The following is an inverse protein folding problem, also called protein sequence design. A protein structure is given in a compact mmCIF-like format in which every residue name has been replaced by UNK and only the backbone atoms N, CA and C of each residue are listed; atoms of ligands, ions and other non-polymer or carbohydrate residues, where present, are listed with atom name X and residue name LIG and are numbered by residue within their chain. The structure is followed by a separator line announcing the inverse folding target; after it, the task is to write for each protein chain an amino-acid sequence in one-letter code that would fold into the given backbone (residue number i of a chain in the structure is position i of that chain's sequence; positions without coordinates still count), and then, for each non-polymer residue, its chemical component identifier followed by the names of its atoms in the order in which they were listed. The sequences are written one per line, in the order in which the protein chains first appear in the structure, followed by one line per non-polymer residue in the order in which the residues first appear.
data_IF_179420402282
#
_entry.id   IF_179420402282
#
_cell.length_a   1.000
_cell.length_b   1.000
_cell.length_c   1.000
_cell.angle_alpha   90.00
_cell.angle_beta   90.00
_cell.angle_gamma   90.00
#
_symmetry.space_group_name_H-M   'P 1'
#
loop_
_entity.id
_entity.type
_entity.pdbx_description
1 polymer ?
#
# COMPACT_ATOMS: atom_id res chain seq x y z
N UNK A 1 27.68 -32.06 3.35
CA UNK A 1 27.90 -30.82 3.38
C UNK A 1 26.36 -30.18 2.99
N UNK A 2 25.68 -29.84 4.37
CA UNK A 2 23.83 -29.56 4.51
C UNK A 2 23.95 -28.37 3.98
N UNK A 3 23.49 -28.20 2.61
CA UNK A 3 22.81 -26.71 2.12
C UNK A 3 21.89 -26.49 2.25
N UNK A 4 21.15 -26.66 3.42
CA UNK A 4 19.95 -26.36 3.06
C UNK A 4 19.83 -24.58 3.84
N UNK A 5 20.22 -23.70 3.09
CA UNK A 5 19.94 -22.69 3.70
C UNK A 5 18.18 -22.06 3.35
N UNK A 6 17.88 -22.71 4.42
CA UNK A 6 16.39 -22.26 4.69
C UNK A 6 16.80 -20.71 5.02
N UNK A 7 16.36 -19.58 3.62
CA UNK A 7 16.31 -18.17 3.94
C UNK A 7 14.73 -17.96 5.00
N UNK A 8 15.09 -17.76 6.20
CA UNK A 8 14.39 -17.33 7.47
C UNK A 8 13.12 -16.28 6.64
N UNK A 9 12.04 -16.38 6.48
CA UNK A 9 11.68 -15.30 6.06
C UNK A 9 11.88 -13.52 7.43
N UNK A 10 11.53 -12.89 5.91
CA UNK A 10 12.18 -11.16 6.91
C UNK A 10 10.48 -10.79 6.89
N UNK A 11 10.17 -10.05 8.13
CA UNK A 11 9.46 -9.22 8.76
C UNK A 11 9.02 -8.25 7.91
N UNK A 12 7.66 -8.19 7.07
CA UNK A 12 7.48 -7.09 6.36
C UNK A 12 7.40 -6.07 6.52
N UNK A 13 7.20 -5.64 8.02
CA UNK A 13 6.72 -4.24 8.59
C UNK A 13 8.06 -3.96 8.92
N UNK A 14 9.28 -4.70 9.54
CA UNK A 14 9.97 -3.66 10.01
C UNK A 14 11.74 -4.09 9.08
N UNK A 15 11.97 -5.62 8.10
CA UNK A 15 12.88 -6.12 7.57
C UNK A 15 13.39 -6.56 8.07
N UNK A 16 13.48 -7.08 9.95
CA UNK A 16 13.63 -7.81 10.72
C UNK A 16 13.89 -8.84 10.41
N UNK A 17 15.14 -10.15 9.90
CA UNK A 17 15.09 -11.21 9.59
C UNK A 17 14.32 -12.52 11.07
N UNK A 18 13.48 -13.52 10.75
CA UNK A 18 13.18 -14.05 11.77
C UNK A 18 14.71 -15.23 12.51
N UNK A 19 14.32 -14.96 13.64
CA UNK A 19 14.73 -16.08 14.45
C UNK A 19 14.31 -17.50 14.31
N UNK A 20 14.87 -18.57 14.13
CA UNK A 20 14.45 -19.96 14.65
C UNK A 20 13.38 -19.97 15.77
N UNK A 21 12.41 -20.10 15.73
CA UNK A 21 11.06 -20.55 16.74
C UNK A 21 10.66 -19.19 17.36
N UNK A 22 10.90 -17.95 16.38
CA UNK A 22 9.76 -17.47 17.45
C UNK A 22 8.55 -17.10 15.96
N UNK A 23 7.10 -16.97 16.84
CA UNK A 23 6.11 -16.74 15.80
C UNK A 23 5.67 -15.27 15.47
N UNK A 24 6.64 -14.52 16.50
CA UNK A 24 6.41 -12.72 15.80
C UNK A 24 7.54 -12.27 15.91
N UNK A 25 7.71 -11.16 15.15
CA UNK A 25 9.43 -10.65 15.29
C UNK A 25 9.56 -9.39 16.32
N UNK A 26 10.59 -9.99 16.87
CA UNK A 26 11.61 -9.35 18.03
C UNK A 26 11.29 -7.96 18.16
N UNK A 27 11.97 -7.03 16.50
CA UNK A 27 11.75 -6.01 16.62
C UNK A 27 10.47 -5.15 16.79
N UNK A 28 9.28 -5.32 16.05
CA UNK A 28 7.90 -4.63 16.35
C UNK A 28 6.73 -5.35 16.76
N UNK A 29 6.95 -6.84 17.25
CA UNK A 29 6.12 -7.35 17.71
C UNK A 29 4.83 -7.72 16.69
N UNK A 30 4.64 -8.04 15.66
CA UNK A 30 4.15 -8.21 14.44
C UNK A 30 4.15 -9.98 13.93
N UNK A 31 2.90 -10.28 13.64
CA UNK A 31 3.55 -11.64 12.56
C UNK A 31 4.58 -12.06 11.41
N UNK A 32 4.87 -13.04 11.47
CA UNK A 32 5.59 -13.70 10.19
C UNK A 32 4.70 -13.74 9.40
N UNK A 33 5.17 -13.50 7.84
CA UNK A 33 4.34 -13.58 6.59
C UNK A 33 3.93 -15.34 6.72
N UNK A 34 4.63 -15.63 7.07
CA UNK A 34 3.99 -17.44 6.93
C UNK A 34 3.68 -18.02 7.96
N UNK A 35 3.53 -17.07 9.04
CA UNK A 35 2.81 -17.75 10.11
C UNK A 35 1.06 -16.97 10.45
N UNK A 36 0.16 -17.54 10.20
CA UNK A 36 -0.99 -17.41 10.73
C UNK A 36 -1.40 -17.75 11.96
N UNK A 37 -1.53 -16.79 13.22
CA UNK A 37 -1.67 -16.67 14.28
C UNK A 37 -3.22 -16.83 14.38
N UNK A 38 -3.79 -17.96 14.49
CA UNK A 38 -5.31 -18.31 14.78
C UNK A 38 -5.66 -17.54 15.85
N UNK A 39 -6.11 -17.05 15.49
CA UNK A 39 -7.13 -15.41 16.82
C UNK A 39 -7.67 -16.94 17.75
N UNK A 40 -7.83 -16.94 19.21
CA UNK A 40 -8.50 -17.60 20.06
C UNK A 40 -10.16 -18.04 19.66
N UNK A 41 -10.34 -16.73 19.19
CA UNK A 41 -11.87 -16.79 19.19
C UNK A 41 -12.33 -17.67 18.50
N UNK A 42 -12.12 -18.53 17.29
CA UNK A 42 -12.51 -19.88 16.67
C UNK A 42 -12.53 -20.92 17.35
N UNK A 43 -11.79 -20.85 18.44
CA UNK A 43 -11.58 -22.44 19.23
C UNK A 43 -12.75 -22.61 20.59
N UNK A 44 -14.15 -22.48 19.58
CA UNK A 44 -15.14 -23.03 20.55
C UNK A 44 -16.04 -23.70 19.63
N UNK A 45 -15.71 -24.78 19.43
CA UNK A 45 -16.88 -25.75 19.10
C UNK A 45 -16.08 -27.22 19.61
N UNK A 46 -16.05 -27.53 20.78
CA UNK A 46 -15.95 -28.92 21.70
C UNK A 46 -16.86 -29.74 21.09
N UNK A 47 -15.91 -30.67 20.48
CA UNK A 47 -16.45 -31.67 19.89
C UNK A 47 -15.87 -32.73 21.06
N UNK A 48 -17.06 -33.98 21.84
CA UNK A 48 -16.49 -34.80 23.14
C UNK A 48 -16.27 -35.62 22.99
N UNK A 49 -14.95 -36.09 23.01
CA UNK A 49 -14.34 -37.51 22.86
C UNK A 49 -14.73 -38.40 23.61
N UNK A 50 -15.66 -39.78 22.31
CA UNK A 50 -15.97 -40.94 23.13
C UNK A 50 -14.72 -41.79 23.08
N UNK A 51 -14.40 -42.62 24.35
CA UNK A 51 -13.65 -43.48 24.37
C UNK A 51 -14.12 -44.62 23.63
N UNK A 52 -12.88 -45.27 23.11
CA UNK A 52 -12.79 -46.29 22.23
C UNK A 52 -11.95 -46.86 22.94
N UNK A 53 -12.04 -48.54 23.24
CA UNK A 53 -11.44 -49.95 24.00
C UNK A 53 -10.48 -50.07 23.16
N UNK A 54 -9.28 -50.70 23.70
CA UNK A 54 -8.18 -51.54 23.04
C UNK A 54 -8.31 -52.76 23.09
N UNK A 55 -9.03 -53.58 22.19
CA UNK A 55 -8.64 -54.82 21.60
C UNK A 55 -9.20 -55.66 20.64
N UNK A 56 -8.92 -55.44 19.67
CA UNK A 56 -8.80 -56.84 18.52
C UNK A 56 -7.88 -56.81 17.51
N UNK A 57 -7.34 -58.35 18.02
CA UNK A 57 -6.18 -57.94 16.77
C UNK A 57 -6.68 -58.80 15.49
N UNK A 58 -7.19 -58.71 14.38
CA UNK A 58 -7.25 -59.09 13.01
C UNK A 58 -6.70 -58.17 11.70
N UNK A 59 -5.61 -59.53 11.42
CA UNK A 59 -5.18 -60.49 10.39
C UNK A 59 -5.74 -58.89 9.03
N UNK A 60 -4.27 -58.60 8.04
CA UNK A 60 -4.20 -58.04 7.30
C UNK A 60 -4.71 -58.82 5.70
N UNK A 61 -5.85 -57.85 4.93
CA UNK A 61 -6.26 -58.95 3.96
C UNK A 61 -4.93 -58.06 3.17
N UNK A 62 -4.67 -59.28 1.59
CA UNK A 62 -3.88 -59.38 0.65
C UNK A 62 -4.28 -57.87 -0.17
N UNK A 63 -3.44 -57.21 -0.61
CA UNK A 63 -3.84 -56.14 -1.27
C UNK A 63 -4.10 -56.44 -3.17
N UNK A 64 -4.36 -55.85 -3.89
CA UNK A 64 -5.23 -56.26 -4.93
C UNK A 64 -4.60 -55.35 -6.08
N UNK A 65 -3.71 -56.73 -6.84
CA UNK A 65 -3.23 -55.76 -8.38
C UNK A 65 -4.12 -55.58 -9.04
N UNK A 66 -3.51 -53.99 -9.57
CA UNK A 66 -4.22 -53.06 -10.65
C UNK A 66 -4.74 -54.00 -11.95
N UNK A 67 -5.73 -53.36 -12.57
CA UNK A 67 -5.70 -54.42 -14.04
C UNK A 67 -5.75 -53.34 -15.09
N UNK A 68 -4.68 -54.13 -15.81
CA UNK A 68 -4.67 -53.52 -17.34
C UNK A 68 -6.08 -52.66 -18.33
N UNK A 69 -5.55 -51.39 -18.18
CA UNK A 69 -6.29 -50.88 -19.35
C UNK A 69 -7.22 -51.14 -20.28
N UNK A 70 -8.18 -51.26 -20.38
CA UNK A 70 -8.94 -51.78 -22.24
C UNK A 70 -8.94 -50.85 -22.47
N UNK A 71 -8.40 -51.58 -24.25
CA UNK A 71 -8.21 -50.58 -25.35
C UNK A 71 -9.49 -49.87 -25.91
N UNK A 72 -9.15 -48.99 -27.01
CA UNK A 72 -10.81 -48.21 -26.90
C UNK A 72 -11.09 -48.94 -28.34
N UNK A 73 -13.23 -49.41 -28.31
CA UNK A 73 -13.50 -50.03 -29.15
C UNK A 73 -14.11 -48.69 -29.68
N UNK A 74 -13.91 -48.30 -31.03
CA UNK A 74 -14.56 -47.92 -32.10
C UNK A 74 -16.03 -47.50 -31.93
N UNK A 75 -16.81 -47.24 -31.57
CA UNK A 75 -18.44 -46.86 -31.50
C UNK A 75 -18.84 -45.36 -32.48
N UNK A 76 -19.68 -45.98 -33.81
CA UNK A 76 -19.76 -45.13 -34.75
C UNK A 76 -21.08 -45.31 -34.72
N UNK A 77 -22.26 -44.28 -34.10
CA UNK A 77 -23.30 -44.30 -33.64
C UNK A 77 -24.28 -42.89 -33.35
N UNK A 78 -24.67 -42.23 -34.23
CA UNK A 78 -25.71 -41.53 -34.10
C UNK A 78 -26.14 -40.71 -33.27
N UNK A 79 -26.11 -39.83 -33.25
CA UNK A 79 -26.82 -38.75 -32.16
C UNK A 79 -27.76 -37.67 -32.60
N UNK A 80 -28.82 -39.42 -31.97
CA UNK A 80 -30.25 -38.73 -31.92
C UNK A 80 -31.05 -37.12 -31.48
N UNK A 81 -30.82 -35.69 -31.36
CA UNK A 81 -31.42 -34.98 -30.99
C UNK A 81 -32.75 -35.41 -31.15
N UNK A 82 -33.73 -35.37 -29.54
CA UNK A 82 -34.42 -35.25 -29.44
C UNK A 82 -35.14 -35.74 -27.72
N UNK A 83 -35.75 -35.45 -27.19
CA UNK A 83 -35.96 -35.79 -26.16
C UNK A 83 -35.35 -34.58 -24.70
N UNK A 84 -35.81 -33.58 -24.40
CA UNK A 84 -37.01 -33.05 -23.31
C UNK A 84 -37.02 -33.67 -22.11
N UNK A 85 -36.51 -33.30 -21.25
CA UNK A 85 -37.19 -33.15 -20.02
C UNK A 85 -36.54 -31.96 -18.91
N UNK A 86 -37.11 -30.47 -19.29
CA UNK A 86 -37.07 -29.84 -17.47
C UNK A 86 -37.76 -30.28 -16.69
N UNK A 87 -36.41 -29.70 -15.31
CA UNK A 87 -36.98 -30.11 -13.72
C UNK A 87 -38.03 -29.14 -13.75
N UNK A 88 -38.76 -29.51 -12.77
CA UNK A 88 -39.50 -28.45 -12.34
C UNK A 88 -39.28 -27.74 -11.13
N UNK A 89 -39.97 -26.45 -11.54
CA UNK A 89 -40.06 -25.25 -10.79
C UNK A 89 -39.98 -25.47 -9.51
N UNK A 90 -39.15 -24.98 -8.43
CA UNK A 90 -39.40 -24.93 -7.17
C UNK A 90 -39.67 -23.20 -6.58
N UNK A 91 -40.83 -23.53 -6.47
CA UNK A 91 -41.61 -22.56 -5.58
C UNK A 91 -41.42 -22.04 -4.19
N UNK A 92 -40.18 -20.91 -4.60
CA UNK A 92 -39.66 -20.85 -3.06
C UNK A 92 -39.93 -19.46 -2.50
N UNK A 93 -41.22 -19.26 -1.88
CA UNK A 93 -41.80 -17.86 -1.50
C UNK A 93 -41.08 -17.79 -0.41
N UNK A 94 -40.77 -16.53 -0.18
CA UNK A 94 -41.22 -14.79 0.42
C UNK A 94 -40.51 -15.44 1.64
N UNK A 95 -39.73 -14.73 2.60
CA UNK A 95 -39.01 -14.13 3.14
C UNK A 95 -38.03 -12.87 3.45
N UNK A 96 -37.67 -12.78 2.58
CA UNK A 96 -36.60 -11.43 2.15
C UNK A 96 -37.06 -10.28 2.14
N UNK A 97 -38.32 -9.84 1.57
CA UNK A 97 -38.84 -8.62 1.19
C UNK A 97 -38.85 -7.52 2.32
N UNK A 98 -39.45 -8.10 3.30
CA UNK A 98 -39.63 -7.54 4.53
C UNK A 98 -38.25 -6.71 5.30
N UNK A 99 -37.01 -7.33 5.15
CA UNK A 99 -35.91 -6.93 5.60
C UNK A 99 -35.45 -5.37 5.50
N UNK A 100 -35.49 -4.43 3.99
CA UNK A 100 -35.45 -3.66 3.56
C UNK A 100 -36.06 -2.48 4.00
N UNK A 101 -37.09 -2.21 4.59
CA UNK A 101 -38.11 -1.10 5.37
C UNK A 101 -37.59 -1.10 7.00
N UNK A 102 -36.97 -2.30 7.49
CA UNK A 102 -36.21 -2.41 8.69
C UNK A 102 -34.96 -1.52 8.83
N UNK A 103 -34.30 -1.92 7.85
CA UNK A 103 -32.91 -1.36 7.19
C UNK A 103 -32.96 0.23 7.52
N UNK A 104 -33.48 0.47 6.63
CA UNK A 104 -33.90 2.13 6.44
C UNK A 104 -34.27 3.06 7.25
N UNK A 105 -35.31 2.50 8.39
CA UNK A 105 -35.82 2.95 9.43
C UNK A 105 -34.37 3.02 10.53
N UNK A 106 -33.60 2.02 10.84
CA UNK A 106 -32.35 1.91 11.61
C UNK A 106 -31.57 3.10 11.41
N UNK A 107 -31.46 3.25 10.31
CA UNK A 107 -29.73 4.36 9.55
C UNK A 107 -30.60 5.81 9.93
N UNK A 108 -31.98 6.19 9.56
CA UNK A 108 -32.69 7.53 9.63
C UNK A 108 -32.49 7.80 11.30
N UNK A 109 -32.97 6.60 12.10
CA UNK A 109 -32.74 6.94 13.32
C UNK A 109 -31.52 7.10 13.99
N UNK A 110 -30.31 6.57 13.91
CA UNK A 110 -28.73 6.86 13.95
C UNK A 110 -28.26 8.13 13.08
N UNK A 111 -28.75 8.79 12.10
CA UNK A 111 -28.47 10.33 11.89
C UNK A 111 -28.75 10.77 12.42
N UNK A 112 -30.21 10.90 13.17
CA UNK A 112 -30.97 11.99 13.98
C UNK A 112 -30.14 11.97 15.24
N UNK A 113 -29.61 10.71 15.73
CA UNK A 113 -28.95 11.05 17.18
C UNK A 113 -27.42 11.86 16.87
N UNK A 114 -27.05 11.51 15.97
CA UNK A 114 -25.17 12.12 16.00
C UNK A 114 -25.65 13.66 15.68
N UNK A 115 -26.58 14.14 15.18
CA UNK A 115 -27.37 15.76 15.17
C UNK A 115 -27.51 16.02 16.32
N UNK A 116 -28.22 15.39 17.02
CA UNK A 116 -28.80 15.82 18.53
C UNK A 116 -27.50 16.01 19.48
N UNK A 117 -26.47 15.16 19.54
CA UNK A 117 -25.36 14.43 20.01
C UNK A 117 -24.11 15.80 20.19
N UNK A 118 -24.14 16.07 18.93
CA UNK A 118 -23.03 17.44 18.28
C UNK A 118 -22.97 18.71 18.52
N UNK A 119 -24.60 18.90 18.92
CA UNK A 119 -24.50 20.37 18.89
C UNK A 119 -25.03 20.54 19.97
N UNK A 120 -24.40 19.91 21.22
CA UNK A 120 -24.58 19.83 22.78
C UNK A 120 -23.06 19.82 23.03
N UNK A 121 -22.30 21.06 22.83
CA UNK A 121 -21.13 21.27 23.93
C UNK A 121 -19.43 21.27 23.27
N UNK A 122 -19.16 22.01 22.42
CA UNK A 122 -17.76 22.85 23.32
C UNK A 122 -17.71 23.53 22.68
N UNK A 123 -17.65 24.41 23.69
CA UNK A 123 -17.17 26.20 23.83
C UNK A 123 -15.44 26.20 23.50
N UNK A 124 -15.50 26.66 22.46
CA UNK A 124 -13.89 26.86 22.07
C UNK A 124 -13.53 28.46 22.65
N UNK A 125 -12.91 28.05 23.27
CA UNK A 125 -12.35 29.70 23.93
C UNK A 125 -11.01 29.99 22.27
N UNK A 126 -11.21 31.51 22.17
CA UNK A 126 -10.68 31.85 21.13
C UNK A 126 -9.75 32.98 22.32
N UNK A 127 -8.21 32.29 22.62
CA UNK A 127 -7.17 32.86 22.67
C UNK A 127 -6.79 33.58 21.65
N UNK A 128 -6.62 34.93 21.43
CA UNK A 128 -5.38 36.46 20.81
C UNK A 128 -4.50 36.27 20.94
N UNK A 129 -3.47 35.94 20.04
CA UNK A 129 -2.12 36.03 20.63
C UNK A 129 -1.66 37.31 20.20
N UNK A 130 -1.87 38.92 20.56
CA UNK A 130 -1.34 39.36 20.27
C UNK A 130 -0.06 39.80 19.25
N UNK A 131 0.26 40.07 18.23
CA UNK A 131 1.45 40.25 17.29
C UNK A 131 2.03 41.45 17.44
N UNK A 132 3.64 41.84 17.96
CA UNK A 132 4.22 42.70 17.91
C UNK A 132 4.64 43.53 16.66
N UNK A 133 4.40 44.61 16.71
CA UNK A 133 5.08 45.24 15.32
C UNK A 133 5.97 44.93 14.77
N UNK A 134 6.11 44.52 13.48
CA UNK A 134 7.80 44.64 12.87
C UNK A 134 8.12 45.92 12.50
N UNK A 135 9.38 46.05 13.02
CA UNK A 135 10.40 47.17 12.37
C UNK A 135 10.59 47.47 11.36
N UNK A 136 10.07 48.29 10.57
CA UNK A 136 10.75 48.68 9.09
C UNK A 136 12.00 49.34 9.31
N UNK A 137 13.18 49.20 9.07
CA UNK A 137 14.16 49.93 8.77
C UNK A 137 14.29 50.91 7.36
N UNK A 138 13.88 52.28 7.25
CA UNK A 138 14.17 52.42 6.33
C UNK A 138 15.15 53.53 6.04
N UNK A 139 16.00 53.53 4.34
CA UNK A 139 17.11 53.91 4.26
C UNK A 139 16.76 55.73 3.50
N UNK A 140 17.82 55.98 3.71
CA UNK A 140 17.68 57.96 3.23
C UNK A 140 17.51 57.85 2.08
N UNK A 141 16.61 58.73 1.41
CA UNK A 141 16.55 59.44 -0.16
C UNK A 141 17.13 60.65 -0.06
N UNK A 142 18.41 60.68 -1.29
CA UNK A 142 18.80 61.56 -1.55
C UNK A 142 18.10 62.11 -2.52
N UNK A 143 17.49 63.21 -2.17
CA UNK A 143 17.31 64.90 -2.89
C UNK A 143 17.87 64.74 -4.40
N UNK A 144 17.65 65.29 -5.83
CA UNK A 144 18.37 65.56 -6.71
C UNK A 144 17.72 65.97 -7.51
N UNK A 145 17.92 67.37 -8.29
CA UNK A 145 17.39 68.31 -8.62
C UNK A 145 16.83 67.88 -10.30
N UNK A 146 15.78 68.94 -10.38
CA UNK A 146 14.97 68.82 -11.84
C UNK A 146 15.58 68.76 -13.03
N UNK A 147 15.17 67.99 -13.95
CA UNK A 147 15.90 68.21 -15.59
C UNK A 147 14.67 67.63 -16.25
N UNK A 148 13.87 68.28 -17.31
CA UNK A 148 12.76 68.08 -17.88
C UNK A 148 13.18 66.93 -18.95
N UNK A 149 12.80 65.68 -18.47
CA UNK A 149 12.98 64.63 -19.64
C UNK A 149 11.82 63.82 -19.71
N UNK A 150 11.26 63.47 -21.04
CA UNK A 150 10.12 62.71 -21.71
C UNK A 150 9.45 61.46 -20.96
N UNK A 151 8.49 61.50 -20.41
CA UNK A 151 7.61 60.82 -19.65
C UNK A 151 7.37 59.45 -20.59
N UNK A 152 8.44 58.21 -20.52
CA UNK A 152 8.13 57.00 -21.27
C UNK A 152 7.17 56.29 -19.90
N UNK A 153 6.37 55.67 -20.01
CA UNK A 153 5.82 54.51 -19.10
C UNK A 153 5.93 53.37 -19.34
N UNK A 154 6.92 53.42 -18.64
CA UNK A 154 7.09 51.18 -18.87
C UNK A 154 6.15 50.78 -18.05
N UNK A 155 5.96 50.01 -18.06
CA UNK A 155 4.17 49.14 -18.10
C UNK A 155 4.94 48.32 -16.41
N UNK A 156 4.23 47.93 -15.61
CA UNK A 156 4.59 47.14 -14.27
C UNK A 156 5.25 46.58 -14.59
N UNK A 157 6.37 45.60 -14.58
CA UNK A 157 7.79 44.34 -14.38
C UNK A 157 6.57 43.40 -13.59
N UNK A 158 5.71 42.33 -13.64
CA UNK A 158 5.04 41.61 -12.75
C UNK A 158 6.40 40.97 -12.73
N UNK A 159 7.18 41.12 -11.38
CA UNK A 159 7.99 39.96 -10.82
C UNK A 159 6.96 39.10 -10.07
N UNK A 160 7.48 37.29 -11.12
CA UNK A 160 6.55 36.22 -11.06
C UNK A 160 7.78 35.90 -9.55
N UNK A 161 7.75 35.24 -8.82
CA UNK A 161 8.24 35.05 -7.46
C UNK A 161 7.89 33.51 -7.97
N UNK A 162 9.35 33.24 -8.58
CA UNK A 162 9.42 31.81 -8.86
C UNK A 162 9.62 31.15 -7.45
N UNK A 163 8.93 30.28 -6.28
CA UNK A 163 9.28 29.57 -5.57
C UNK A 163 10.07 28.78 -5.93
N UNK A 164 11.91 28.81 -4.99
CA UNK A 164 12.88 28.50 -5.69
C UNK A 164 12.71 27.13 -4.98
N UNK A 165 11.88 25.42 -5.00
CA UNK A 165 12.10 24.18 -4.28
C UNK A 165 13.72 23.51 -4.92
N UNK A 166 14.53 23.02 -4.22
CA UNK A 166 15.34 22.19 -4.48
C UNK A 166 15.45 21.40 -5.69
N UNK A 167 16.24 21.44 -6.82
CA UNK A 167 16.27 20.47 -7.40
C UNK A 167 17.07 19.45 -7.26
N UNK A 168 16.90 18.37 -8.06
CA UNK A 168 17.61 16.45 -7.80
C UNK A 168 19.25 17.28 -7.67
N UNK A 169 19.81 18.20 -8.84
CA UNK A 169 21.15 18.11 -8.67
C UNK A 169 21.66 18.61 -6.85
N UNK A 170 20.60 19.48 -6.56
CA UNK A 170 20.67 19.62 -4.90
C UNK A 170 20.92 19.04 -3.91
N UNK A 171 21.21 17.79 -4.03
CA UNK A 171 20.96 16.19 -3.17
C UNK A 171 22.45 15.59 -3.73
N UNK A 172 23.24 16.30 -2.42
CA UNK A 172 24.39 15.50 -2.40
C UNK A 172 24.68 13.88 -2.18
N UNK A 173 24.95 12.34 -3.10
CA UNK A 173 25.18 11.73 -2.11
C UNK A 173 25.34 11.12 -0.75
N UNK A 174 24.94 10.46 0.50
CA UNK A 174 24.80 10.38 1.30
C UNK A 174 25.11 9.13 2.33
N UNK A 175 25.90 8.95 2.57
CA UNK A 175 26.58 7.66 2.96
C UNK A 175 27.03 6.68 2.00
N UNK A 176 27.26 5.58 2.39
CA UNK A 176 27.37 4.06 1.10
C UNK A 176 26.68 4.04 0.83
N UNK A 177 26.81 4.08 -0.78
CA UNK A 177 25.45 2.89 -1.96
C UNK A 177 24.95 1.71 -1.41
N UNK A 178 23.62 1.61 -1.16
CA UNK A 178 22.56 0.32 -1.02
C UNK A 178 22.45 -0.24 -1.97
N UNK A 179 22.80 -1.52 -2.53
CA UNK A 179 22.53 -2.56 -3.33
C UNK A 179 21.50 -2.60 -3.49
N UNK A 180 21.30 -2.32 -5.00
CA UNK A 180 19.42 -2.33 -5.67
C UNK A 180 18.82 -3.52 -4.66
N UNK A 181 19.48 -4.73 -4.57
CA UNK A 181 18.75 -6.08 -4.49
C UNK A 181 18.42 -5.79 -2.45
N UNK A 182 19.13 -4.74 -1.82
CA UNK A 182 18.45 -4.17 -0.82
C UNK A 182 17.33 -3.26 -0.39
N UNK A 183 17.67 -2.83 -1.59
CA UNK A 183 16.30 -1.58 -2.09
C UNK A 183 14.78 -2.14 -1.83
N UNK A 184 14.55 -3.03 -1.03
CA UNK A 184 13.21 -3.89 -1.12
C UNK A 184 12.16 -2.89 -0.42
N UNK A 185 11.11 -2.60 -0.99
CA UNK A 185 9.66 -2.15 -0.99
C UNK A 185 8.87 -2.66 -0.06
N UNK A 186 8.70 -1.77 1.18
CA UNK A 186 8.42 -2.15 2.25
C UNK A 186 7.04 -1.36 3.50
N UNK A 187 5.90 -1.63 3.85
CA UNK A 187 4.88 -0.65 4.59
C UNK A 187 5.59 0.34 5.01
N UNK A 188 6.56 0.15 5.83
CA UNK A 188 7.72 1.24 6.45
C UNK A 188 9.04 2.03 5.84
N UNK A 189 8.78 2.21 4.24
CA UNK A 189 9.81 2.42 3.56
C UNK A 189 10.69 1.54 2.63
N UNK A 190 11.58 1.77 2.37
CA UNK A 190 12.50 0.93 1.69
C UNK A 190 13.61 0.79 1.88
N UNK A 191 13.85 -0.57 2.03
CA UNK A 191 15.16 -1.46 2.30
C UNK A 191 15.60 -0.81 3.63
N UNK A 192 16.84 -0.45 3.89
CA UNK A 192 17.18 0.35 4.61
C UNK A 192 16.29 1.48 5.60
N UNK A 193 16.19 2.15 4.67
CA UNK A 193 15.38 3.36 4.53
C UNK A 193 14.17 3.70 5.20
N UNK A 194 13.68 4.42 6.44
CA UNK A 194 12.70 4.21 7.24
C UNK A 194 11.84 5.27 6.83
N UNK A 195 10.40 5.26 6.81
CA UNK A 195 9.53 6.48 6.86
C UNK A 195 9.67 7.17 7.96
N UNK A 196 9.54 8.38 8.31
CA UNK A 196 9.63 9.27 9.14
C UNK A 196 11.41 9.68 9.59
N UNK A 197 12.59 9.24 8.30
CA UNK A 197 13.51 9.10 8.71
C UNK A 197 14.17 10.84 7.55
N UNK A 198 14.73 11.56 8.08
CA UNK A 198 15.10 13.30 7.65
C UNK A 198 15.38 12.75 6.36
N UNK A 199 15.00 14.08 5.18
CA UNK A 199 14.88 13.99 4.16
C UNK A 199 16.08 14.15 3.25
N UNK A 200 17.00 14.81 3.99
CA UNK A 200 18.26 14.66 3.45
C UNK A 200 19.21 13.55 3.42
N UNK A 201 19.27 12.70 4.59
CA UNK A 201 19.48 11.71 4.59
C UNK A 201 18.88 10.82 3.46
N UNK A 202 17.45 10.40 3.63
CA UNK A 202 16.64 9.77 2.04
C UNK A 202 16.93 9.79 1.43
N UNK A 203 16.87 11.21 0.55
CA UNK A 203 17.30 11.79 -0.38
C UNK A 203 18.66 11.54 -1.12
N UNK A 204 19.75 11.71 0.13
CA UNK A 204 21.44 11.19 -0.31
C UNK A 204 21.42 9.77 -0.42
N UNK A 205 20.86 8.80 0.37
CA UNK A 205 20.65 7.53 0.57
C UNK A 205 20.55 7.07 -1.15
N UNK A 206 19.40 7.29 -1.58
CA UNK A 206 19.00 7.09 -3.09
C UNK A 206 19.73 7.52 -3.83
N UNK A 207 19.59 8.95 -3.58
CA UNK A 207 21.75 9.79 -4.83
C UNK A 207 21.99 8.72 -4.84
N UNK A 208 23.19 7.81 -3.52
CA UNK A 208 23.93 7.25 -3.67
C UNK A 208 24.27 5.96 -4.14
N UNK A 209 22.54 5.56 -4.39
CA UNK A 209 22.33 4.10 -4.82
C UNK A 209 21.89 4.37 -5.91
N UNK A 210 21.45 5.36 -6.65
CA UNK A 210 20.51 5.03 -7.71
C UNK A 210 21.43 6.38 -8.64
N UNK A 211 21.88 7.20 -8.38
CA UNK A 211 22.60 7.95 -8.70
C UNK A 211 21.28 9.59 -9.05
N UNK A 212 21.79 10.63 -9.71
CA UNK A 212 20.59 11.83 -9.28
C UNK A 212 19.28 11.19 -9.67
N UNK A 213 18.24 11.97 -9.09
CA UNK A 213 16.83 11.79 -9.68
C UNK A 213 16.55 12.68 -10.98
N UNK A 214 15.25 12.21 -11.59
CA UNK A 214 15.35 12.49 -12.96
C UNK A 214 14.77 13.85 -12.68
N UNK A 215 13.73 13.89 -11.61
CA UNK A 215 12.42 14.69 -11.49
C UNK A 215 12.31 15.11 -9.93
N UNK A 216 11.79 16.31 -9.95
CA UNK A 216 11.56 17.32 -8.55
C UNK A 216 10.05 18.56 -8.94
N UNK A 217 9.57 17.96 -7.66
CA UNK A 217 8.41 19.07 -7.81
C UNK A 217 7.74 18.88 -6.28
N UNK A 218 6.40 19.86 -6.76
CA UNK A 218 5.65 20.34 -5.47
C UNK A 218 4.69 19.72 -5.24
N UNK A 219 3.61 19.30 -4.16
CA UNK A 219 2.62 18.35 -4.39
C UNK A 219 1.66 18.75 -3.16
N UNK A 220 0.68 18.72 -2.65
CA UNK A 220 0.03 18.98 -1.49
C UNK A 220 -0.42 17.13 -1.42
N UNK A 221 0.25 16.41 -0.45
CA UNK A 221 -0.18 15.05 -0.48
C UNK A 221 -0.55 14.94 1.08
N UNK A 222 -0.56 15.63 1.77
CA UNK A 222 -1.04 15.45 2.77
C UNK A 222 -1.75 17.11 3.13
N UNK A 223 -3.41 17.34 3.48
CA UNK A 223 -4.32 18.15 4.00
C UNK A 223 -3.41 19.78 4.34
N UNK A 224 -3.28 20.74 3.77
CA UNK A 224 -2.84 22.33 4.25
C UNK A 224 -1.49 21.80 4.34
N UNK A 225 -0.52 21.00 4.21
CA UNK A 225 0.67 21.19 3.47
C UNK A 225 1.55 20.62 2.24
N UNK A 226 2.30 21.59 1.99
CA UNK A 226 3.15 21.30 0.71
C UNK A 226 4.30 20.39 0.66
N UNK A 227 4.33 19.37 -0.13
CA UNK A 227 4.97 18.00 0.16
C UNK A 227 5.96 18.43 -1.20
N UNK A 228 6.97 18.00 -0.66
CA UNK A 228 8.07 17.89 -1.87
C UNK A 228 8.39 16.40 -2.48
N UNK A 229 8.61 16.11 -3.48
CA UNK A 229 9.14 14.88 -4.35
C UNK A 229 10.15 14.25 -5.06
N UNK A 230 10.83 13.76 -5.13
CA UNK A 230 11.92 13.20 -5.72
C UNK A 230 11.86 12.14 -6.79
N UNK A 231 11.85 12.04 -7.89
CA UNK A 231 11.54 10.47 -8.41
C UNK A 231 13.30 9.93 -9.42
N UNK A 232 13.41 8.46 -9.35
CA UNK A 232 14.37 8.12 -9.34
C UNK A 232 13.61 6.99 -10.93
N UNK A 233 13.04 6.98 -11.95
CA UNK A 233 12.36 6.16 -12.91
C UNK A 233 11.65 6.12 -12.19
N UNK A 234 11.03 5.03 -12.16
CA UNK A 234 9.31 4.46 -11.04
C UNK A 234 9.32 4.73 -10.07
N UNK A 235 10.36 4.97 -9.16
CA UNK A 235 10.30 5.54 -7.77
C UNK A 235 10.09 6.76 -7.63
N UNK A 236 9.33 7.08 -6.77
CA UNK A 236 9.11 8.81 -6.36
C UNK A 236 9.10 8.36 -4.81
N UNK A 237 9.85 9.54 -4.24
CA UNK A 237 9.62 9.88 -2.82
C UNK A 237 9.28 10.84 -2.73
N UNK A 238 7.96 10.73 -1.35
CA UNK A 238 7.62 12.27 -1.17
C UNK A 238 8.21 12.49 0.26
N UNK A 239 8.15 14.19 1.09
CA UNK A 239 9.11 14.55 1.69
C UNK A 239 7.71 15.79 2.31
N UNK A 240 7.92 15.72 3.81
CA UNK A 240 7.13 17.15 4.29
C UNK A 240 7.55 18.46 3.81
N UNK A 241 7.96 18.82 2.93
CA UNK A 241 8.81 20.06 2.09
C UNK A 241 9.85 19.83 1.83
N UNK A 242 10.63 21.22 1.51
CA UNK A 242 11.85 21.04 1.03
C UNK A 242 13.08 21.84 1.90
N UNK A 243 12.95 21.44 3.54
CA UNK A 243 13.38 22.57 3.95
C UNK A 243 14.33 21.54 5.07
N UNK A 244 15.51 21.87 5.91
CA UNK A 244 16.65 21.02 6.17
C UNK A 244 15.77 20.10 7.79
N UNK A 245 14.67 20.17 8.17
CA UNK A 245 13.77 19.55 8.78
C UNK A 245 12.94 18.75 8.32
N UNK A 246 12.87 18.61 6.92
CA UNK A 246 11.76 17.42 6.70
C UNK A 246 11.92 16.26 6.72
N UNK A 247 10.95 14.96 6.02
CA UNK A 247 11.55 14.32 6.67
C UNK A 247 10.61 12.87 5.80
N UNK A 248 10.84 12.59 5.51
CA UNK A 248 10.17 11.20 4.20
C UNK A 248 8.80 10.64 4.73
N UNK A 249 7.92 10.95 3.96
CA UNK A 249 6.75 10.36 4.23
C UNK A 249 6.04 9.47 3.42
N UNK A 250 6.40 8.86 2.71
CA UNK A 250 6.01 8.24 1.31
C UNK A 250 6.70 7.69 0.49
N UNK A 251 6.28 6.67 -0.80
CA UNK A 251 6.66 5.98 -1.49
C UNK A 251 5.92 5.90 -2.85
N UNK A 252 5.94 5.96 -3.87
CA UNK A 252 5.02 5.28 -4.94
C UNK A 252 6.01 4.95 -6.09
N UNK A 253 6.34 3.36 -6.23
CA UNK A 253 7.14 2.66 -7.24
C UNK A 253 5.73 2.63 -8.44
N UNK A 254 5.97 2.93 -9.48
CA UNK A 254 4.94 2.70 -10.53
C UNK A 254 5.46 3.04 -11.80
N UNK A 255 5.14 2.33 -12.88
CA UNK A 255 5.93 2.27 -14.62
C UNK A 255 4.95 3.47 -15.07
N UNK A 256 4.96 5.16 -14.80
CA UNK A 256 4.16 5.53 -15.54
C UNK A 256 4.34 6.17 -17.13
N UNK A 257 6.19 6.67 -16.48
CA UNK A 257 6.66 6.49 -18.19
C UNK A 257 7.69 6.05 -18.94
N UNK A 258 8.33 5.07 -17.87
CA UNK A 258 9.63 4.37 -18.35
C UNK A 258 9.59 3.91 -19.61
N UNK A 259 10.64 4.52 -20.29
CA UNK A 259 11.45 4.90 -21.52
C UNK A 259 12.84 4.11 -21.30
N UNK A 260 13.55 4.02 -20.44
CA UNK A 260 14.53 3.38 -19.88
C UNK A 260 14.52 2.35 -18.58
N UNK A 261 15.30 1.77 -18.91
CA UNK A 261 15.69 1.03 -17.94
C UNK A 261 16.18 1.17 -16.62
N UNK A 262 15.15 1.71 -15.67
CA UNK A 262 15.43 1.73 -14.04
C UNK A 262 15.86 0.48 -13.42
N UNK A 263 16.18 0.63 -12.23
CA UNK A 263 16.52 -0.69 -11.10
C UNK A 263 15.05 -1.06 -10.98
N UNK A 264 14.93 -2.62 -11.13
CA UNK A 264 13.74 -2.98 -10.45
C UNK A 264 13.72 -3.63 -9.12
N UNK A 265 12.98 -3.11 -9.01
CA UNK A 265 12.75 -2.89 -7.10
C UNK A 265 11.40 -3.83 -7.38
N UNK A 266 11.47 -4.81 -6.18
CA UNK A 266 10.62 -5.61 -5.35
C UNK A 266 10.43 -5.40 -4.33
N UNK A 267 9.26 -5.61 -3.35
CA UNK A 267 8.93 -5.75 -2.35
C UNK A 267 9.91 -7.13 -1.84
N UNK A 268 10.12 -7.05 -0.14
CA UNK A 268 10.67 -7.84 0.59
C UNK A 268 10.40 -9.57 0.18
N UNK A 269 9.07 -9.50 -0.43
CA UNK A 269 8.54 -11.35 -0.83
C UNK A 269 8.56 -11.40 -2.22
N UNK A 270 9.39 -10.54 -2.68
CA UNK A 270 9.77 -11.21 -4.12
C UNK A 270 8.78 -10.33 -5.18
N UNK A 271 7.31 -9.90 -4.57
CA UNK A 271 6.70 -9.29 -5.55
C UNK A 271 6.97 -7.91 -6.29
N UNK A 272 6.96 -7.34 -7.60
CA UNK A 272 7.59 -6.65 -8.57
C UNK A 272 6.21 -5.94 -9.51
N UNK A 273 6.74 -5.12 -10.43
CA UNK A 273 5.49 -4.27 -10.98
C UNK A 273 5.73 -5.59 -12.26
N UNK A 274 4.39 -5.66 -12.91
CA UNK A 274 4.14 -6.44 -13.81
C UNK A 274 4.01 -7.99 -13.88
N UNK A 275 4.38 -8.64 -12.07
CA UNK A 275 3.95 -9.74 -11.76
C UNK A 275 2.35 -9.92 -11.35
N UNK A 276 1.95 -11.42 -11.36
CA UNK A 276 0.28 -11.18 -11.63
C UNK A 276 -0.30 -11.13 -9.88
N UNK A 277 -1.66 -10.95 -10.74
CA UNK A 277 -2.45 -10.97 -9.22
C UNK A 277 -2.89 -12.05 -8.11
N UNK A 278 -2.48 -13.18 -9.16
CA UNK A 278 -2.29 -14.89 -8.62
C UNK A 278 -0.87 -14.82 -7.43
N UNK A 279 0.05 -14.04 -8.05
CA UNK A 279 1.65 -14.39 -7.16
C UNK A 279 1.58 -13.46 -6.26
N UNK A 280 0.96 -12.20 -6.46
CA UNK A 280 0.36 -11.36 -5.22
C UNK A 280 -0.65 -12.18 -4.10
N UNK A 281 -1.34 -12.58 -4.52
CA UNK A 281 -2.54 -13.21 -3.93
C UNK A 281 -1.89 -14.89 -2.62
N UNK A 282 -1.08 -15.44 -3.89
CA UNK A 282 0.03 -16.23 -3.73
C UNK A 282 1.02 -16.22 -2.40
N UNK A 283 1.75 -15.13 -2.64
CA UNK A 283 2.93 -14.80 -2.10
C UNK A 283 2.18 -14.36 -0.21
N UNK A 284 1.38 -13.51 -0.85
CA UNK A 284 0.71 -12.90 0.87
C UNK A 284 -0.42 -13.77 1.33
N UNK A 285 -0.86 -15.01 0.96
CA UNK A 285 -1.76 -15.67 1.37
C UNK A 285 -2.17 -16.24 3.03
N UNK A 286 -1.66 -15.50 4.36
CA UNK A 286 -1.23 -15.09 5.10
C UNK A 286 -1.96 -13.95 5.86
N UNK A 287 -2.20 -12.76 4.83
CA UNK A 287 -2.42 -11.06 5.19
C UNK A 287 -3.78 -11.24 4.60
N UNK A 288 -4.57 -9.98 4.60
CA UNK A 288 -5.68 -9.78 3.47
C UNK A 288 -5.47 -8.87 2.56
N UNK A 289 -5.56 -9.58 1.56
CA UNK A 289 -5.44 -9.01 -0.19
C UNK A 289 -7.10 -8.37 -0.35
N UNK A 290 -7.40 -6.97 -0.49
CA UNK A 290 -8.78 -6.81 -0.89
C UNK A 290 -8.36 -5.73 -2.29
N UNK A 291 -9.95 -6.04 -2.99
CA UNK A 291 -9.38 -4.85 -4.40
C UNK A 291 -10.36 -4.25 -4.10
N UNK A 292 -9.81 -2.08 -4.74
CA UNK A 292 -11.09 -1.22 -4.84
C UNK A 292 -10.73 -0.67 -6.01
N UNK A 293 -12.01 0.51 -6.27
CA UNK A 293 -11.72 0.79 -7.37
C UNK A 293 -11.94 2.51 -6.95
N UNK A 294 -10.46 3.27 -7.18
CA UNK A 294 -10.47 4.48 -7.17
C UNK A 294 -9.61 4.82 -8.41
N UNK A 295 -10.89 6.27 -8.63
CA UNK A 295 -10.92 7.03 -9.60
C UNK A 295 -10.78 6.20 -11.31
N UNK A 296 -11.81 5.36 -11.37
CA UNK A 296 -11.82 4.11 -12.91
C UNK A 296 -10.39 3.36 -12.79
N UNK A 297 -9.89 3.12 -11.68
CA UNK A 297 -8.83 2.32 -12.05
C UNK A 297 -8.99 1.07 -10.84
N UNK A 298 -8.37 -0.15 -10.68
CA UNK A 298 -8.53 -1.07 -10.01
C UNK A 298 -6.91 -0.67 -9.04
N UNK A 299 -7.35 -1.33 -7.71
CA UNK A 299 -6.32 -1.32 -6.84
C UNK A 299 -6.35 -2.41 -5.89
N UNK A 300 -5.62 -3.09 -5.25
CA UNK A 300 -4.84 -3.98 -4.33
C UNK A 300 -4.61 -3.03 -3.17
N UNK A 301 -5.18 -4.20 -2.28
CA UNK A 301 -4.28 -3.29 -0.70
C UNK A 301 -4.37 -4.10 -0.14
N UNK A 302 -3.29 -4.87 0.52
CA UNK A 302 -2.51 -5.67 1.05
C UNK A 302 -2.88 -5.17 3.20
N UNK A 303 -3.08 -5.89 3.52
CA UNK A 303 -3.23 -5.15 5.11
C UNK A 303 -3.35 -6.50 6.01
N UNK A 304 -2.72 -6.35 7.11
CA UNK A 304 -2.77 -7.27 8.26
C UNK A 304 -3.39 -6.49 9.58
N UNK A 305 -4.43 -7.51 10.44
CA UNK A 305 -5.69 -7.08 11.57
C UNK A 305 -6.00 -5.59 10.97
N UNK A 306 -6.17 -5.14 9.67
CA UNK A 306 -6.71 -4.34 9.30
C UNK A 306 -6.14 -3.22 8.96
N UNK A 307 -4.73 -3.15 9.54
CA UNK A 307 -3.56 -2.13 8.91
C UNK A 307 -3.05 -2.17 7.53
N UNK A 308 -2.80 -1.13 6.75
CA UNK A 308 -3.05 -1.10 5.24
C UNK A 308 -0.89 -0.91 5.40
N UNK A 309 -0.79 -1.97 4.67
CA UNK A 309 0.48 -2.12 4.61
C UNK A 309 1.27 -1.48 3.02
N UNK A 310 0.56 -2.09 1.97
CA UNK A 310 0.66 -1.85 0.80
C UNK A 310 -0.64 -1.72 0.04
N UNK A 311 -0.36 -1.16 -1.24
CA UNK A 311 -1.30 -0.74 -2.11
C UNK A 311 -1.22 -0.63 -3.64
N UNK A 312 -1.52 -0.43 -4.67
CA UNK A 312 -0.93 -0.41 -5.58
C UNK A 312 -2.27 -0.42 -6.84
N UNK A 313 -1.40 0.51 -8.25
CA UNK A 313 -3.32 -0.05 -9.21
C UNK A 313 -2.60 -1.82 -9.46
N UNK A 314 -3.64 -1.74 -10.37
CA UNK A 314 -3.56 -3.26 -11.02
C UNK A 314 -4.14 -3.05 -12.42
N UNK A 315 -3.58 -4.08 -13.28
CA UNK A 315 -4.54 -3.65 -14.71
C UNK A 315 -6.38 -4.62 -14.67
N UNK A 316 -6.41 -5.42 -13.51
CA UNK A 316 -7.54 -5.84 -13.14
C UNK A 316 -7.73 -7.12 -11.72
N UNK A 317 -8.64 -7.38 -11.18
CA UNK A 317 -9.07 -8.07 -10.01
C UNK A 317 -8.47 -9.71 -10.69
N UNK A 318 -9.23 -9.85 -11.94
CA UNK A 318 -8.62 -11.41 -12.30
C UNK A 318 -6.71 -11.89 -11.62
N UNK A 319 -7.03 -13.47 -11.89
CA UNK A 319 -6.02 -13.66 -11.39
C UNK A 319 -4.57 -13.33 -12.30
N UNK A 320 -4.61 -13.43 -13.68
CA UNK A 320 -4.17 -12.73 -14.86
C UNK A 320 -3.99 -10.94 -14.81
N UNK A 321 -4.91 -10.46 -14.07
CA UNK A 321 -4.29 -9.08 -13.75
C UNK A 321 -3.26 -8.43 -13.04
N UNK A 322 -2.15 -7.73 -13.78
CA UNK A 322 -0.81 -7.13 -13.32
C UNK A 322 -0.95 -6.10 -12.23
N UNK A 323 0.15 -5.97 -11.91
CA UNK A 323 1.03 -4.77 -10.89
C UNK A 323 1.20 -4.14 -11.65
N UNK A 324 0.62 -2.51 -11.64
CA UNK A 324 1.33 -1.43 -12.04
C UNK A 324 1.79 -0.38 -11.33
N UNK A 325 1.68 -0.32 -10.02
CA UNK A 325 2.44 0.14 -8.90
C UNK A 325 2.30 -0.40 -7.52
N UNK A 326 3.18 -0.25 -6.67
CA UNK A 326 3.24 -0.49 -5.29
C UNK A 326 3.89 0.67 -4.60
N UNK A 327 2.96 0.70 -3.42
CA UNK A 327 2.90 2.40 -2.86
C UNK A 327 2.99 2.01 -1.72
N UNK A 328 3.36 2.34 -0.50
CA UNK A 328 3.81 2.75 0.85
C UNK A 328 2.13 3.19 1.65
N UNK A 329 1.68 2.68 3.12
CA UNK A 329 0.51 4.28 3.57
C UNK A 329 0.82 5.46 3.52
N UNK A 330 0.29 6.09 3.22
CA UNK A 330 0.30 7.39 3.90
C UNK A 330 0.82 7.87 5.20
N UNK A 331 1.79 8.43 5.71
CA UNK A 331 2.19 8.91 6.78
C UNK A 331 1.58 10.41 7.10
N UNK A 332 0.74 10.86 6.73
CA UNK A 332 0.01 12.49 6.65
C UNK A 332 -1.07 12.01 7.97
N UNK A 333 -0.37 11.76 9.65
CA UNK A 333 -1.02 12.40 10.43
C UNK A 333 -1.88 13.89 10.68
#
# INVERSE_FOLDING_TARGET
MDTTSSQLPICIHCGTPRPADETLCPTCGKPWIDTKIETPEDAVEQVPVVPVDPGDTAELPPVPVPDPPPSPLDDTGEFFFDDWTDPPEEKRRSAAIWLIPALLLAVAAAAVWVVVFLDSGATSSTTTVAALPETTTSAPASTTTTQAGTTTTTPPTTTTTTVSFAQPSDWEPQGPAIATTDLTLKAAGIGPIAIGSPARDVAGALTASLGEADKAGLTELCPNQESYWLQWGALTAYFDGDTGDSVFLEYRYEDADAVEPHAILATLSGVALGDTVADLQSTYNSYTVSFEVIDSRDYFRLSDAGELLLWGPITGTDPSGTIEGIYSPSSCE
#
